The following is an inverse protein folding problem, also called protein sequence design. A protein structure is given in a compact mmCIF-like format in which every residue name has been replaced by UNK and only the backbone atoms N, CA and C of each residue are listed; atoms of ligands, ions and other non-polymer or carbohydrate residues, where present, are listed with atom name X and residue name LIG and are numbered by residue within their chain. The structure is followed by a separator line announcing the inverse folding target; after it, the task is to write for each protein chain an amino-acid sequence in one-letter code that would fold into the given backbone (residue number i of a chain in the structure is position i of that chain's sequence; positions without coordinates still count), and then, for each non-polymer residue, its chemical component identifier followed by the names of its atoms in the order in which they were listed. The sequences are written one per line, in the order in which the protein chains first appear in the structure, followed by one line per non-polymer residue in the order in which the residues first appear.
data_IF_479853385738
#
_entry.id   IF_479853385738
#
_cell.length_a   1.000
_cell.length_b   1.000
_cell.length_c   1.000
_cell.angle_alpha   90.00
_cell.angle_beta   90.00
_cell.angle_gamma   90.00
#
_symmetry.space_group_name_H-M   'P 1'
#
loop_
_entity.id
_entity.type
_entity.pdbx_description
1 polymer ?
#
# COMPACT_ATOMS: atom_id res chain seq x y z
N UNK A 1 -1.56 0.73 10.91
CA UNK A 1 -2.01 -0.66 10.48
C UNK A 1 -2.60 -1.61 11.29
N UNK A 2 -3.83 -2.16 11.01
CA UNK A 2 -4.02 -3.33 11.67
C UNK A 2 -4.03 -4.65 10.41
N UNK A 3 -3.83 -5.83 10.87
CA UNK A 3 -3.64 -7.03 10.03
C UNK A 3 -5.49 -6.87 9.48
N UNK A 4 -5.54 -7.51 8.00
CA UNK A 4 -6.20 -7.34 6.99
C UNK A 4 -6.56 -6.14 6.32
N UNK A 5 -6.26 -5.05 7.17
CA UNK A 5 -6.36 -3.70 5.87
C UNK A 5 -5.52 -3.84 4.66
N UNK A 6 -6.68 -3.13 3.82
CA UNK A 6 -6.61 -3.26 2.37
C UNK A 6 -5.23 -2.36 2.16
N UNK A 7 -5.00 -2.81 0.79
CA UNK A 7 -3.51 -1.91 0.24
C UNK A 7 -3.61 -2.03 -0.90
N UNK A 8 -2.70 -0.54 -1.58
CA UNK A 8 -2.82 -0.59 -2.89
C UNK A 8 -1.20 0.09 -2.63
N UNK A 9 -0.49 -0.84 -3.80
CA UNK A 9 0.88 -0.05 -3.83
C UNK A 9 1.04 0.70 -5.44
N UNK A 10 1.51 1.74 -5.12
CA UNK A 10 2.27 2.59 -5.74
C UNK A 10 3.36 2.42 -6.27
N UNK A 11 3.68 2.66 -7.41
CA UNK A 11 5.31 2.04 -7.52
C UNK A 11 6.11 3.19 -8.39
N UNK A 12 7.00 4.18 -7.67
CA UNK A 12 7.82 5.29 -8.23
C UNK A 12 7.90 5.18 -9.85
N UNK A 13 8.85 4.05 -9.63
CA UNK A 13 9.30 3.93 -11.44
C UNK A 13 8.20 3.97 -12.57
N UNK A 14 6.99 3.61 -11.58
CA UNK A 14 5.94 3.55 -13.23
C UNK A 14 5.21 4.08 -12.91
N UNK A 15 5.12 5.08 -12.01
CA UNK A 15 3.90 6.41 -11.50
C UNK A 15 2.64 6.06 -11.73
N UNK A 16 2.22 4.82 -11.39
CA UNK A 16 1.38 4.25 -11.14
C UNK A 16 0.71 2.63 -9.75
N UNK A 17 -0.27 2.77 -9.92
CA UNK A 17 -0.88 1.77 -8.90
C UNK A 17 -0.36 0.40 -9.55
N UNK A 18 0.38 -0.41 -8.80
CA UNK A 18 0.49 -1.68 -9.85
C UNK A 18 0.04 -3.23 -9.06
N UNK A 19 -0.26 -3.23 -8.05
CA UNK A 19 -0.73 -4.12 -6.70
C UNK A 19 -1.62 -3.96 -5.79
N UNK A 20 -2.44 -4.97 -5.66
CA UNK A 20 -2.84 -4.84 -4.30
C UNK A 20 -2.39 -6.06 -3.57
N UNK A 21 -3.11 -5.56 -2.14
CA UNK A 21 -3.03 -7.05 -1.12
C UNK A 21 -3.76 -6.32 0.10
N UNK A 22 -3.69 -6.99 1.20
CA UNK A 22 -3.87 -7.00 2.46
C UNK A 22 -2.87 -7.47 3.73
N UNK A 23 -2.68 -6.13 4.25
CA UNK A 23 -2.05 -6.31 5.85
C UNK A 23 -2.19 -7.74 6.35
N UNK A 24 -0.76 -8.20 6.11
CA UNK A 24 -0.39 -10.00 6.85
C UNK A 24 0.16 -10.05 8.28
N UNK A 25 0.59 -10.70 8.90
CA UNK A 25 1.27 -10.65 9.89
C UNK A 25 2.60 -9.20 10.08
N UNK A 26 2.91 -8.62 11.39
CA UNK A 26 4.41 -7.72 11.51
C UNK A 26 4.80 -8.38 12.01
N UNK A 27 6.34 -8.01 12.20
CA UNK A 27 7.51 -8.30 13.26
C UNK A 27 8.20 -7.25 12.88
N UNK A 28 8.73 -6.79 14.45
CA UNK A 28 9.70 -5.73 14.71
C UNK A 28 10.86 -6.58 15.04
N UNK A 29 11.50 -6.19 13.75
CA UNK A 29 13.26 -7.02 13.75
C UNK A 29 14.18 -6.42 13.01
N UNK A 30 15.68 -6.64 13.95
CA UNK A 30 16.90 -6.05 13.12
C UNK A 30 17.06 -6.86 12.01
N UNK A 31 16.57 -8.11 12.18
CA UNK A 31 17.19 -9.07 11.05
C UNK A 31 16.99 -8.90 9.78
N UNK A 32 15.89 -8.69 9.46
CA UNK A 32 15.78 -8.24 8.18
C UNK A 32 16.64 -6.99 7.68
N UNK A 33 16.63 -6.04 8.59
CA UNK A 33 17.47 -4.53 8.51
C UNK A 33 18.36 -5.14 8.03
N UNK A 34 19.52 -5.62 8.75
CA UNK A 34 21.01 -6.28 8.65
C UNK A 34 21.10 -6.98 7.16
N UNK A 35 20.24 -8.00 7.30
CA UNK A 35 20.56 -8.91 6.24
C UNK A 35 19.92 -8.63 4.76
N UNK A 36 18.90 -7.87 4.68
CA UNK A 36 18.05 -7.46 3.05
C UNK A 36 18.37 -5.94 2.87
N UNK A 37 18.71 -5.44 3.74
CA UNK A 37 18.67 -3.91 3.56
C UNK A 37 20.10 -2.71 4.15
N UNK A 38 20.55 -3.60 3.82
CA UNK A 38 22.30 -2.90 4.22
C UNK A 38 21.83 -1.91 5.78
N UNK A 39 21.28 -2.17 6.66
CA UNK A 39 21.70 -1.94 8.04
C UNK A 39 20.17 -0.48 7.95
N UNK A 40 19.65 -0.47 6.75
CA UNK A 40 18.54 0.99 6.89
C UNK A 40 17.48 1.45 8.01
N UNK A 41 16.98 2.53 8.38
CA UNK A 41 16.65 2.60 9.06
C UNK A 41 15.25 1.92 9.90
N UNK A 42 14.56 0.81 8.93
CA UNK A 42 13.27 0.05 9.45
C UNK A 42 13.18 -0.99 10.10
N UNK A 43 12.34 -0.79 11.00
CA UNK A 43 12.54 -1.97 12.21
C UNK A 43 11.22 -3.09 12.13
N UNK A 44 9.90 -2.28 11.61
CA UNK A 44 9.08 -2.56 11.12
C UNK A 44 8.82 -3.26 10.06
N UNK A 45 8.06 -4.55 10.20
CA UNK A 45 8.13 -5.50 8.85
C UNK A 45 6.73 -5.78 8.91
N UNK A 46 6.06 -5.59 7.55
CA UNK A 46 4.56 -6.21 7.12
C UNK A 46 4.90 -6.98 6.59
N UNK A 47 4.27 -8.20 6.06
CA UNK A 47 4.09 -9.27 5.72
C UNK A 47 2.95 -8.90 4.30
N UNK A 48 2.46 -8.99 3.36
CA UNK A 48 1.14 -9.00 2.64
C UNK A 48 1.02 -9.86 2.12
N UNK A 49 -0.27 -9.99 2.44
CA UNK A 49 -1.29 -11.33 2.04
C UNK A 49 -2.31 -11.11 0.50
N UNK A 50 -2.55 -12.37 0.22
CA UNK A 50 -3.43 -12.07 -0.82
C UNK A 50 -2.55 -10.81 -2.23
N UNK A 51 -1.61 -10.81 -2.23
CA UNK A 51 -0.55 -9.87 -3.46
C UNK A 51 -0.90 -10.01 -4.86
N UNK A 52 -1.58 -9.44 -5.16
CA UNK A 52 -2.19 -9.21 -6.51
C UNK A 52 -1.32 -7.94 -7.25
N UNK A 53 -0.76 -8.62 -8.66
CA UNK A 53 0.09 -7.24 -9.27
C UNK A 53 -0.85 -7.54 -11.00
N UNK A 54 -1.54 -7.79 -10.45
CA UNK A 54 -2.21 -7.99 -12.05
C UNK A 54 -2.93 -6.40 -12.15
N UNK A 55 -3.50 -5.29 -11.47
CA UNK A 55 -3.25 -4.35 -11.72
C UNK A 55 -2.63 -3.48 -12.11
N UNK A 56 -3.13 -2.41 -13.51
CA UNK A 56 -2.29 -1.18 -13.59
C UNK A 56 -2.90 0.10 -13.60
N UNK A 57 -2.91 0.90 -12.69
CA UNK A 57 -4.41 1.93 -12.99
C UNK A 57 -3.35 3.37 -12.72
N UNK A 58 -3.81 4.31 -12.92
CA UNK A 58 -3.37 5.94 -13.46
C UNK A 58 -3.96 6.19 -11.53
N UNK A 59 -3.35 7.36 -11.15
CA UNK A 59 -3.22 7.69 -9.72
C UNK A 59 -4.66 8.85 -9.96
N UNK A 60 -4.97 8.97 -10.45
CA UNK A 60 -5.79 9.94 -10.47
C UNK A 60 -7.64 9.54 -10.39
N UNK A 61 -6.99 8.16 -10.84
CA UNK A 61 -8.39 6.93 -10.87
C UNK A 61 -8.73 6.42 -9.29
N UNK A 62 -7.85 6.40 -8.56
CA UNK A 62 -7.49 6.20 -7.00
C UNK A 62 -7.48 7.32 -6.34
N UNK A 63 -7.32 8.55 -6.52
CA UNK A 63 -7.68 10.00 -5.91
C UNK A 63 -8.93 9.76 -5.99
N UNK A 64 -9.70 10.07 -7.27
CA UNK A 64 -11.14 9.92 -7.04
C UNK A 64 -11.90 9.56 -6.29
N UNK A 65 -11.32 8.35 -6.60
CA UNK A 65 -12.28 7.44 -5.21
C UNK A 65 -12.03 7.55 -4.08
N UNK A 66 -10.64 7.84 -3.72
CA UNK A 66 -10.61 8.16 -2.22
C UNK A 66 -10.92 10.00 -1.48
N UNK A 67 -11.30 11.19 -2.56
CA UNK A 67 -11.06 12.24 -2.63
C UNK A 67 -9.75 12.88 -2.18
N UNK A 68 -8.75 12.06 -2.67
CA UNK A 68 -7.71 13.39 -2.86
C UNK A 68 -7.51 14.35 -4.20
N UNK A 69 -6.79 15.11 -4.38
CA UNK A 69 -6.40 15.85 -5.29
C UNK A 69 -5.94 14.70 -6.62
N UNK A 70 -6.10 15.61 -8.01
CA UNK A 70 -5.78 14.52 -8.97
C UNK A 70 -3.98 14.80 -8.96
N UNK A 71 -3.70 15.50 -8.29
CA UNK A 71 -2.40 15.94 -8.53
C UNK A 71 -1.27 14.95 -7.43
N UNK A 72 -2.01 14.21 -6.41
CA UNK A 72 -1.55 13.51 -5.15
C UNK A 72 -0.84 12.12 -5.58
N UNK A 73 0.45 12.11 -4.93
CA UNK A 73 1.24 10.84 -5.15
C UNK A 73 1.55 10.07 -4.21
N UNK A 74 1.49 9.27 -3.43
CA UNK A 74 1.92 8.80 -2.14
C UNK A 74 3.59 8.45 -1.82
N UNK A 75 4.29 9.21 -0.67
CA UNK A 75 5.10 9.31 -0.25
C UNK A 75 5.38 7.89 1.09
N UNK A 76 6.14 7.07 0.45
CA UNK A 76 6.24 5.94 1.46
C UNK A 76 4.80 5.32 1.82
N UNK A 77 4.69 4.58 3.06
CA UNK A 77 3.56 4.03 3.72
C UNK A 77 2.88 5.37 4.36
N UNK A 78 1.66 5.24 3.47
CA UNK A 78 0.37 5.92 3.47
C UNK A 78 -0.85 5.10 4.06
N UNK A 79 -1.91 5.45 5.58
CA UNK A 79 -2.82 5.33 6.15
C UNK A 79 -3.86 5.91 5.33
N UNK A 80 -5.06 5.68 4.34
CA UNK A 80 -5.93 6.30 3.88
C UNK A 80 -6.75 6.28 5.71
N UNK A 81 -7.38 7.78 6.12
CA UNK A 81 -8.29 8.21 6.42
C UNK A 81 -9.15 7.33 6.55
N UNK A 82 -9.78 6.58 7.82
CA UNK A 82 -10.77 5.59 8.31
C UNK A 82 -12.01 6.65 7.25
N UNK A 83 -12.08 7.83 7.68
CA UNK A 83 -13.30 8.86 6.78
C UNK A 83 -13.76 8.98 5.68
N UNK A 84 -12.39 8.32 4.79
CA UNK A 84 -12.47 8.11 3.22
C UNK A 84 -13.16 6.34 2.73
N UNK A 85 -13.80 6.61 1.58
CA UNK A 85 -14.69 5.44 1.39
C UNK A 85 -13.58 4.22 0.44
N UNK A 86 -12.87 4.29 1.60
CA UNK A 86 -11.90 2.51 1.61
C UNK A 86 -12.47 1.15 0.70
N UNK A 87 -13.68 0.87 1.31
CA UNK A 87 -14.62 -0.32 0.90
C UNK A 87 -15.22 0.61 -0.50
N UNK A 88 -15.19 1.41 -1.18
CA UNK A 88 -15.62 1.42 -3.11
C UNK A 88 -14.04 0.80 -3.57
N UNK A 89 -12.82 1.84 -2.79
CA UNK A 89 -11.53 0.81 -3.45
C UNK A 89 -11.14 -0.47 -3.44
N UNK A 90 -11.37 -1.02 -2.57
CA UNK A 90 -11.14 -2.76 -1.95
C UNK A 90 -12.73 -3.52 -3.20
N UNK A 91 -13.69 -2.89 -2.95
CA UNK A 91 -14.38 -3.54 -4.16
C UNK A 91 -14.03 -3.54 -5.44
N UNK A 92 -13.86 -1.87 -5.86
CA UNK A 92 -13.67 -2.19 -7.46
C UNK A 92 -12.30 -2.90 -7.57
N UNK A 93 -11.34 -3.02 -6.55
CA UNK A 93 -9.71 -3.96 -7.24
C UNK A 93 -9.83 -5.23 -6.46
N UNK A 94 -11.45 -5.71 -6.19
CA UNK A 94 -11.47 -6.91 -5.84
C UNK A 94 -10.68 -7.62 -4.66
N UNK A 95 -10.11 -6.13 -3.27
CA UNK A 95 -9.07 -6.59 -2.14
C UNK A 95 -9.79 -7.07 -1.11
#
# INVERSE_FOLDING_TARGET
MERDDPLVIYRNSKSRYTATGRVGPMAHTEYVRDQYWDGGPALDIYAIENYDDSIDVDPETINRVLGYKDSFRPQGFWRVSDDRPIERVARKFNI
#
